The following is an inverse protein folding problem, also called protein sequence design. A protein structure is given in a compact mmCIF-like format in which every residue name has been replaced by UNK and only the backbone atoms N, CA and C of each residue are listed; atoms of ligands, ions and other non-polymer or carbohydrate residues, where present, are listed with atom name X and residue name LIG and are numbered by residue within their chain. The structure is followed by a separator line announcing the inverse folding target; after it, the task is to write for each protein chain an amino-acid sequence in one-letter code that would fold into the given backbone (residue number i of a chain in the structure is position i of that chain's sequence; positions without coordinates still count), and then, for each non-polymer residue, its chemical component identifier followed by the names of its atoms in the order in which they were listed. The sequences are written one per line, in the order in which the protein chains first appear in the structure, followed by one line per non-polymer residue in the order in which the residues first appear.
data_IF_110934467573
#
_entry.id   IF_110934467573
#
_cell.length_a   1.000
_cell.length_b   1.000
_cell.length_c   1.000
_cell.angle_alpha   90.00
_cell.angle_beta   90.00
_cell.angle_gamma   90.00
#
_symmetry.space_group_name_H-M   'P 1'
#
loop_
_entity.id
_entity.type
_entity.pdbx_description
1 polymer ?
#
# COMPACT_ATOMS: atom_id res chain seq x y z
N UNK A 1 6.25 8.99 3.76
CA UNK A 1 7.91 8.27 3.89
C UNK A 1 8.21 9.72 4.05
N UNK A 2 9.18 10.31 5.21
CA UNK A 2 9.58 11.60 5.79
C UNK A 2 10.93 11.26 5.80
N UNK A 3 11.73 11.88 5.26
CA UNK A 3 12.72 11.64 5.85
C UNK A 3 13.36 12.07 6.93
N UNK A 4 12.70 13.20 8.18
CA UNK A 4 12.48 13.00 9.33
C UNK A 4 12.22 11.45 10.14
N UNK A 5 11.00 11.00 9.67
CA UNK A 5 11.12 9.71 9.79
C UNK A 5 11.77 8.31 10.02
N UNK A 6 12.69 8.52 9.02
CA UNK A 6 14.06 7.99 8.66
C UNK A 6 14.95 8.11 8.88
N UNK A 7 15.26 9.42 9.87
CA UNK A 7 16.23 9.99 10.77
C UNK A 7 15.87 9.28 11.92
N UNK A 8 14.30 9.35 12.62
CA UNK A 8 14.20 8.92 13.89
C UNK A 8 15.38 7.77 14.35
N UNK A 9 16.18 8.15 16.06
CA UNK A 9 17.35 7.17 16.64
C UNK A 9 16.64 5.87 16.72
N UNK A 10 15.43 6.35 16.84
CA UNK A 10 14.23 4.81 17.51
C UNK A 10 14.55 3.84 16.26
N UNK A 11 14.10 4.71 15.13
CA UNK A 11 13.83 3.61 13.66
C UNK A 11 15.39 3.18 13.35
N UNK A 12 16.21 3.92 13.46
CA UNK A 12 17.93 3.80 12.65
C UNK A 12 18.20 2.67 13.66
N UNK A 13 18.16 2.49 15.44
CA UNK A 13 18.66 1.16 15.92
C UNK A 13 17.61 0.38 15.35
N UNK A 14 16.37 0.32 15.50
CA UNK A 14 15.97 -0.78 15.15
C UNK A 14 16.59 -1.33 13.32
N UNK A 15 16.81 -0.67 12.56
CA UNK A 15 16.97 -0.59 11.20
C UNK A 15 18.79 -1.31 11.04
N UNK A 16 19.16 -1.24 12.77
CA UNK A 16 20.88 -1.67 12.64
C UNK A 16 20.83 -3.11 12.81
N UNK A 17 19.54 -4.04 13.60
CA UNK A 17 19.66 -5.17 13.96
C UNK A 17 18.67 -5.64 12.47
N UNK A 18 18.33 -5.12 12.00
CA UNK A 18 17.60 -6.31 10.49
C UNK A 18 19.00 -6.88 9.78
N UNK A 19 18.80 -8.49 9.46
CA UNK A 19 19.41 -8.86 8.68
C UNK A 19 18.46 -9.67 8.01
N UNK A 20 18.87 -9.69 6.04
CA UNK A 20 18.17 -10.34 5.40
C UNK A 20 18.25 -11.57 4.79
N UNK A 21 18.27 -12.37 4.76
CA UNK A 21 18.16 -13.91 4.52
C UNK A 21 17.37 -14.26 3.04
N UNK A 22 18.30 -13.88 2.16
CA UNK A 22 17.77 -14.07 0.57
C UNK A 22 18.37 -15.02 0.31
N UNK A 23 18.23 -16.39 -0.32
CA UNK A 23 18.49 -17.19 -0.60
C UNK A 23 18.78 -16.84 -2.33
N UNK A 24 20.06 -17.24 -2.71
CA UNK A 24 20.11 -16.96 -3.65
C UNK A 24 19.67 -17.83 -4.92
N UNK A 25 18.51 -17.98 -5.06
CA UNK A 25 17.78 -18.47 -6.51
C UNK A 25 16.33 -17.50 -6.91
N UNK A 26 16.11 -17.42 -7.78
CA UNK A 26 16.65 -18.08 -9.61
C UNK A 26 16.62 -16.66 -10.46
N UNK A 27 16.96 -16.64 -11.66
CA UNK A 27 16.49 -16.68 -13.29
C UNK A 27 15.71 -15.67 -13.33
N UNK A 28 15.67 -14.44 -13.79
CA UNK A 28 14.94 -14.38 -15.37
C UNK A 28 12.97 -15.04 -15.71
N UNK A 29 12.82 -13.26 -15.75
CA UNK A 29 11.18 -13.50 -15.93
C UNK A 29 10.36 -13.53 -14.10
N UNK A 30 11.06 -12.72 -13.55
CA UNK A 30 10.13 -11.84 -12.34
C UNK A 30 9.39 -10.73 -12.98
N UNK A 31 8.24 -10.95 -13.32
CA UNK A 31 7.56 -9.96 -13.31
C UNK A 31 7.05 -9.12 -12.42
N UNK A 32 6.99 -7.79 -12.34
CA UNK A 32 6.94 -6.88 -11.58
C UNK A 32 5.56 -6.68 -10.33
N UNK A 33 5.09 -7.82 -10.95
CA UNK A 33 3.95 -8.67 -9.76
C UNK A 33 4.02 -10.07 -9.01
N UNK A 34 5.07 -10.63 -9.21
CA UNK A 34 5.67 -11.74 -8.50
C UNK A 34 6.14 -11.54 -7.08
N UNK A 35 5.03 -10.99 -6.05
CA UNK A 35 4.70 -11.14 -4.89
C UNK A 35 5.54 -12.64 -4.26
N UNK A 36 6.63 -12.36 -4.05
CA UNK A 36 7.55 -13.36 -3.10
C UNK A 36 6.79 -13.34 -1.54
N UNK A 37 6.71 -14.33 -1.23
CA UNK A 37 6.58 -14.66 -0.25
C UNK A 37 7.57 -14.08 1.00
N UNK A 38 6.96 -13.55 2.25
CA UNK A 38 7.93 -12.95 2.74
C UNK A 38 7.59 -13.30 4.14
N UNK A 39 9.01 -13.56 4.84
CA UNK A 39 8.83 -14.23 6.71
C UNK A 39 10.16 -13.27 7.24
N UNK A 40 9.15 -12.71 8.24
CA UNK A 40 9.85 -11.92 9.34
C UNK A 40 9.99 -12.55 10.29
N UNK A 41 11.19 -12.69 11.33
CA UNK A 41 11.77 -13.51 12.17
C UNK A 41 11.62 -11.78 13.17
N UNK A 42 11.60 -12.02 14.52
CA UNK A 42 12.15 -11.46 15.45
C UNK A 42 12.61 -12.32 16.88
N UNK A 43 13.60 -12.10 16.91
CA UNK A 43 14.74 -12.70 18.48
C UNK A 43 14.48 -11.27 19.47
N UNK A 44 13.59 -12.23 20.21
CA UNK A 44 13.24 -11.09 21.66
C UNK A 44 14.53 -11.10 22.66
N UNK A 45 14.47 -10.22 23.60
CA UNK A 45 15.79 -9.82 24.57
C UNK A 45 15.36 -10.72 25.75
N UNK A 46 14.58 -12.23 26.08
CA UNK A 46 13.92 -12.65 26.75
C UNK A 46 14.38 -14.18 25.80
N UNK A 47 15.23 -14.48 25.02
CA UNK A 47 15.57 -15.69 24.30
C UNK A 47 14.00 -16.23 23.64
N UNK A 48 13.24 -15.51 23.20
CA UNK A 48 11.94 -16.08 22.60
C UNK A 48 11.79 -15.27 20.90
N UNK A 49 11.64 -17.08 20.54
CA UNK A 49 11.12 -16.02 18.82
C UNK A 49 9.65 -16.11 18.16
N UNK A 50 9.95 -15.34 17.68
CA UNK A 50 8.58 -14.96 17.07
C UNK A 50 8.83 -14.38 15.23
N UNK A 51 7.95 -15.72 14.79
CA UNK A 51 7.57 -15.58 13.22
C UNK A 51 6.40 -15.06 12.60
N UNK A 52 6.53 -14.24 11.48
CA UNK A 52 5.25 -14.10 10.94
C UNK A 52 5.66 -14.27 9.07
N UNK A 53 4.74 -15.08 8.39
CA UNK A 53 4.94 -15.43 7.36
C UNK A 53 4.00 -15.13 6.43
N UNK A 54 3.87 -14.08 5.15
CA UNK A 54 2.91 -13.88 4.16
C UNK A 54 2.90 -14.25 2.98
N UNK A 55 2.67 -14.89 2.84
CA UNK A 55 2.40 -15.74 1.49
C UNK A 55 2.11 -15.05 0.30
N UNK A 56 1.21 -13.98 0.43
CA UNK A 56 0.45 -12.96 -0.50
C UNK A 56 0.02 -12.02 -0.20
N UNK A 57 0.18 -10.47 -0.20
CA UNK A 57 -0.35 -9.64 0.89
C UNK A 57 -1.36 -8.82 0.09
N UNK A 58 -2.27 -8.15 0.81
CA UNK A 58 -3.40 -7.39 0.47
C UNK A 58 -3.41 -6.74 -0.39
N UNK A 59 -3.90 -6.67 -1.48
CA UNK A 59 -3.59 -5.53 -2.24
C UNK A 59 -3.24 -6.38 -3.97
N UNK A 60 -2.35 -7.87 -3.60
CA UNK A 60 -2.34 -8.10 -4.85
C UNK A 60 -3.28 -8.58 -5.35
N UNK A 61 -3.03 -9.19 -6.88
CA UNK A 61 -4.28 -9.36 -7.33
C UNK A 61 -5.13 -10.53 -7.18
N UNK A 62 -4.31 -11.64 -6.22
CA UNK A 62 -4.99 -12.99 -6.24
C UNK A 62 -5.59 -13.02 -3.85
N UNK A 63 -5.59 -11.22 -3.19
CA UNK A 63 -5.89 -10.99 -2.59
C UNK A 63 -6.53 -9.58 -2.47
N UNK A 64 -7.50 -8.78 -3.61
CA UNK A 64 -7.47 -7.81 -3.99
C UNK A 64 -8.21 -6.75 -2.47
N UNK A 65 -7.86 -5.45 -2.45
CA UNK A 65 -8.70 -4.67 -1.48
C UNK A 65 -9.92 -4.70 -1.86
N UNK A 66 -10.84 -4.53 -0.88
CA UNK A 66 -12.10 -5.01 -0.82
C UNK A 66 -12.27 -3.16 -1.28
N UNK A 67 -13.94 -2.58 -1.27
CA UNK A 67 -13.84 -1.37 -2.16
C UNK A 67 -14.02 -0.09 -0.94
N UNK A 68 -14.15 -0.86 0.09
CA UNK A 68 -14.38 0.39 1.70
C UNK A 68 -12.51 0.69 1.72
N UNK A 69 -11.20 -0.47 1.79
CA UNK A 69 -10.31 -0.27 1.52
C UNK A 69 -9.87 0.73 0.62
N UNK A 70 -10.67 0.81 -1.09
CA UNK A 70 -10.05 1.45 -1.83
C UNK A 70 -10.22 2.56 -1.84
N UNK A 71 -11.59 3.09 -1.00
CA UNK A 71 -12.31 4.29 -0.85
C UNK A 71 -11.55 5.32 0.01
N UNK A 72 -11.20 4.56 1.12
CA UNK A 72 -10.13 4.68 2.27
C UNK A 72 -9.00 5.20 1.95
N UNK A 73 -8.11 5.00 1.41
CA UNK A 73 -6.98 4.85 0.06
C UNK A 73 -7.30 5.49 -0.63
N UNK A 74 -8.39 6.25 -1.23
CA UNK A 74 -8.64 7.35 -2.49
C UNK A 74 -8.57 8.60 -1.46
N UNK A 75 -9.77 8.56 -0.60
CA UNK A 75 -9.91 9.99 0.72
C UNK A 75 -8.56 9.87 1.17
N UNK A 76 -7.74 9.15 1.44
CA UNK A 76 -6.27 9.46 2.41
C UNK A 76 -5.27 10.53 1.20
N UNK A 77 -5.22 10.02 -0.44
CA UNK A 77 -4.65 10.44 -1.04
C UNK A 77 -4.72 11.51 -1.78
N UNK A 78 -6.11 11.98 -1.39
CA UNK A 78 -6.71 13.32 -1.96
C UNK A 78 -6.85 14.17 -1.43
N UNK A 79 -7.54 13.64 0.09
CA UNK A 79 -7.65 14.58 0.92
C UNK A 79 -7.01 16.04 1.11
N UNK A 80 -5.77 16.08 0.63
CA UNK A 80 -4.73 17.09 0.76
C UNK A 80 -4.70 18.39 -0.36
N UNK A 81 -5.88 17.53 -1.87
CA UNK A 81 -5.99 18.27 -2.66
C UNK A 81 -7.43 18.52 -3.14
N UNK A 82 -8.19 17.94 -3.02
CA UNK A 82 -9.91 18.04 -2.75
C UNK A 82 -10.81 18.73 -2.06
N UNK A 83 -11.79 19.35 -1.79
CA UNK A 83 -12.52 19.22 -0.90
C UNK A 83 -13.52 17.77 -0.43
N UNK A 84 -14.31 17.88 0.59
CA UNK A 84 -14.36 16.45 0.88
C UNK A 84 -15.99 16.06 -0.27
N UNK A 85 -16.50 16.95 -0.36
CA UNK A 85 -17.61 16.74 -1.24
C UNK A 85 -17.04 16.64 -2.77
N UNK A 86 -16.06 16.86 -3.50
CA UNK A 86 -15.19 16.65 -4.45
C UNK A 86 -14.97 14.88 -4.68
N UNK A 87 -14.31 14.91 -3.32
CA UNK A 87 -13.59 13.19 -3.24
C UNK A 87 -15.01 12.43 -3.00
N UNK A 88 -15.97 12.81 -2.14
CA UNK A 88 -17.02 11.79 -2.97
C UNK A 88 -17.72 11.42 -4.05
N UNK A 89 -18.41 13.33 -4.50
CA UNK A 89 -18.64 12.88 -6.36
C UNK A 89 -17.57 12.10 -7.44
N UNK A 90 -16.13 12.06 -6.79
CA UNK A 90 -15.47 11.47 -7.49
C UNK A 90 -15.87 10.00 -7.08
N UNK A 91 -15.84 9.21 -6.06
CA UNK A 91 -16.13 8.15 -5.82
C UNK A 91 -17.16 7.70 -6.31
N UNK A 92 -18.31 8.45 -6.11
CA UNK A 92 -20.09 7.83 -7.10
C UNK A 92 -19.49 7.56 -8.16
N UNK A 93 -19.15 8.34 -9.21
CA UNK A 93 -18.64 8.61 -10.57
C UNK A 93 -17.91 7.49 -11.09
N UNK A 94 -16.80 7.33 -10.67
CA UNK A 94 -16.10 5.85 -10.48
C UNK A 94 -16.54 5.02 -10.15
N UNK A 95 -17.60 4.80 -9.42
CA UNK A 95 -18.86 3.16 -9.47
C UNK A 95 -19.14 2.92 -10.55
N UNK A 96 -19.79 4.01 -10.83
CA UNK A 96 -20.48 3.89 -11.80
C UNK A 96 -19.97 5.06 -13.81
N UNK A 97 -18.67 4.10 -13.51
CA UNK A 97 -18.39 5.13 -15.42
C UNK A 97 -18.40 4.40 -16.48
N UNK A 98 -18.88 3.42 -16.76
CA UNK A 98 -19.44 2.90 -17.25
C UNK A 98 -20.76 3.49 -18.12
N UNK A 99 -21.76 4.41 -17.25
CA UNK A 99 -22.63 5.28 -17.51
C UNK A 99 -22.61 6.63 -17.32
N UNK A 100 -21.40 6.85 -17.11
CA UNK A 100 -20.59 8.45 -17.22
C UNK A 100 -20.77 8.91 -19.08
N UNK A 101 -21.87 9.53 -19.47
CA UNK A 101 -22.31 9.76 -20.71
C UNK A 101 -21.15 11.59 -21.51
N UNK A 102 -20.65 11.77 -20.39
CA UNK A 102 -19.80 12.93 -20.62
C UNK A 102 -18.62 13.13 -19.28
N UNK A 103 -17.54 12.83 -19.59
CA UNK A 103 -16.52 13.32 -18.65
C UNK A 103 -16.11 13.91 -17.95
N UNK A 104 -16.39 15.43 -18.74
CA UNK A 104 -16.00 16.88 -18.28
C UNK A 104 -16.80 16.89 -17.21
N UNK A 105 -17.71 16.24 -16.15
CA UNK A 105 -17.70 16.29 -14.94
C UNK A 105 -17.15 16.03 -14.10
N UNK A 106 -16.43 14.71 -14.38
CA UNK A 106 -15.50 14.08 -13.41
C UNK A 106 -14.42 14.49 -13.67
N UNK A 107 -13.86 15.26 -15.24
CA UNK A 107 -12.14 16.67 -14.90
C UNK A 107 -13.00 17.36 -14.20
N UNK A 108 -13.70 18.14 -14.10
CA UNK A 108 -13.56 19.42 -13.50
C UNK A 108 -13.52 19.44 -11.81
N UNK A 109 -14.83 17.59 -11.13
CA UNK A 109 -14.56 17.50 -10.01
C UNK A 109 -13.18 17.42 -9.25
N UNK A 110 -12.41 16.70 -10.42
CA UNK A 110 -10.72 16.40 -9.84
C UNK A 110 -9.78 17.42 -10.01
N UNK A 111 -10.07 18.21 -11.06
CA UNK A 111 -9.53 19.72 -11.85
C UNK A 111 -9.16 20.48 -10.18
N UNK A 112 -10.07 20.57 -8.85
CA UNK A 112 -10.42 21.35 -8.03
C UNK A 112 -10.88 22.79 -8.14
#
# INVERSE_FOLDING_TARGET
FTDSAVQDPRVRELMARVTVDAPMKSTSESSPLASQASTVTLDMVDGRQLGHRVEVPRGHPELPLDRDDLEAKFLYCSRYILPPDHIEGAVEQFRDLENVRDITGLASILGG
#
